data_IF_634596059883
#
_entry.id   IF_634596059883
#
_cell.length_a   1.000
_cell.length_b   1.000
_cell.length_c   1.000
_cell.angle_alpha   90.00
_cell.angle_beta   90.00
_cell.angle_gamma   90.00
#
_symmetry.space_group_name_H-M   'P 1'
#
loop_
_entity.id
_entity.type
_entity.pdbx_description
1 polymer ?
#
# COMPACT_ATOMS: atom_id res chain seq x y z
N UNK A 1 2.24 3.56 -10.27
CA UNK A 1 1.08 3.67 -11.64
C UNK A 1 0.11 2.93 -11.00
N UNK A 2 -0.30 1.78 -10.69
CA UNK A 2 -1.30 1.35 -9.90
C UNK A 2 -2.09 2.13 -9.07
N UNK A 3 -1.66 3.04 -7.94
CA UNK A 3 -2.58 3.81 -7.23
C UNK A 3 -2.76 4.87 -8.11
N UNK A 4 -2.12 5.24 -8.85
CA UNK A 4 -2.40 6.53 -10.33
C UNK A 4 -3.87 6.46 -10.92
N UNK A 5 -3.56 5.14 -11.49
CA UNK A 5 -4.25 4.42 -12.35
C UNK A 5 -6.27 4.25 -11.97
N UNK A 6 -5.75 3.75 -9.82
CA UNK A 6 -6.90 3.69 -9.38
C UNK A 6 -7.70 5.06 -8.93
N UNK A 7 -7.17 5.84 -8.29
CA UNK A 7 -7.29 7.21 -7.87
C UNK A 7 -7.91 7.82 -9.36
N UNK A 8 -7.10 7.92 -10.61
CA UNK A 8 -7.81 8.60 -12.30
C UNK A 8 -9.49 7.88 -12.15
N UNK A 9 -9.38 6.22 -11.84
CA UNK A 9 -10.66 5.89 -12.08
C UNK A 9 -11.93 6.97 -11.35
N UNK A 10 -11.65 6.87 -10.08
CA UNK A 10 -12.30 7.47 -8.93
C UNK A 10 -12.41 9.18 -9.60
N UNK A 11 -11.40 9.41 -9.77
CA UNK A 11 -12.00 11.29 -10.10
C UNK A 11 -12.73 10.84 -11.49
N UNK A 12 -12.29 10.47 -12.27
CA UNK A 12 -13.18 10.16 -13.58
C UNK A 12 -14.88 9.93 -13.36
N UNK A 13 -15.05 8.79 -12.12
CA UNK A 13 -16.07 8.59 -11.40
C UNK A 13 -16.51 9.58 -10.67
N UNK A 14 -16.42 10.46 -10.09
CA UNK A 14 -16.53 11.35 -8.97
C UNK A 14 -17.06 12.56 -10.13
N UNK A 15 -16.45 12.81 -11.16
CA UNK A 15 -16.92 14.10 -12.01
C UNK A 15 -17.72 13.52 -13.45
N UNK A 16 -17.92 12.35 -13.25
CA UNK A 16 -18.85 12.13 -14.80
C UNK A 16 -17.54 12.16 -15.98
N UNK A 17 -16.79 12.28 -15.86
CA UNK A 17 -15.76 12.83 -17.22
C UNK A 17 -15.13 11.42 -17.61
N UNK A 18 -14.87 11.76 -19.00
CA UNK A 18 -14.23 11.17 -19.86
C UNK A 18 -13.32 11.08 -20.12
N UNK A 19 -12.19 11.93 -19.35
CA UNK A 19 -11.03 12.31 -19.80
C UNK A 19 -10.12 10.95 -19.78
N UNK A 20 -8.71 10.65 -20.46
CA UNK A 20 -8.04 10.25 -21.22
C UNK A 20 -7.49 9.49 -19.37
N UNK A 21 -7.52 8.44 -19.29
CA UNK A 21 -6.85 7.68 -18.18
C UNK A 21 -5.59 8.00 -17.35
N UNK A 22 -4.39 7.64 -18.63
CA UNK A 22 -3.04 8.13 -18.48
C UNK A 22 -2.73 9.81 -17.98
N UNK A 23 -3.82 10.73 -19.06
CA UNK A 23 -3.81 12.07 -18.99
C UNK A 23 -4.19 12.30 -17.23
N UNK A 24 -4.95 11.33 -16.61
CA UNK A 24 -5.74 12.00 -15.41
C UNK A 24 -4.97 11.52 -14.35
N UNK A 25 -4.15 9.97 -14.53
CA UNK A 25 -3.39 10.05 -13.89
C UNK A 25 -1.85 11.31 -13.61
N UNK A 26 -1.33 11.25 -14.89
CA UNK A 26 -0.30 12.39 -15.16
C UNK A 26 -0.54 13.39 -14.17
N UNK A 27 -1.69 14.12 -14.27
CA UNK A 27 -2.39 15.55 -13.78
C UNK A 27 -2.16 15.26 -12.16
N UNK A 28 -2.93 14.02 -11.74
CA UNK A 28 -2.82 13.72 -10.33
C UNK A 28 -1.20 13.36 -9.77
N UNK A 29 -0.45 12.67 -10.87
CA UNK A 29 0.74 12.46 -10.02
C UNK A 29 1.55 13.80 -10.07
N UNK A 30 1.10 15.09 -11.06
CA UNK A 30 1.88 15.97 -11.03
C UNK A 30 1.41 17.09 -9.93
N UNK A 31 -0.03 16.61 -9.66
CA UNK A 31 -0.42 17.15 -7.93
C UNK A 31 0.70 16.77 -7.39
N UNK A 32 0.84 16.12 -6.34
CA UNK A 32 1.49 15.24 -5.79
C UNK A 32 2.86 15.80 -5.79
N UNK A 33 3.33 15.74 -6.75
CA UNK A 33 4.51 16.47 -7.01
C UNK A 33 4.70 17.97 -7.05
N UNK A 34 3.77 18.65 -7.31
CA UNK A 34 3.42 20.26 -6.70
C UNK A 34 3.57 20.57 -5.47
N UNK A 35 2.72 19.28 -4.46
CA UNK A 35 2.23 19.47 -3.19
C UNK A 35 3.31 19.43 -2.58
N UNK A 36 4.56 18.25 -2.57
CA UNK A 36 5.56 18.09 -1.85
C UNK A 36 6.57 19.19 -2.30
N UNK A 37 6.43 19.66 -3.36
CA UNK A 37 8.03 20.95 -3.86
C UNK A 37 7.52 22.41 -3.20
N UNK A 38 6.20 22.50 -2.90
CA UNK A 38 5.59 23.90 -2.30
C UNK A 38 6.05 23.33 -0.49
N UNK A 39 5.71 22.38 -0.14
CA UNK A 39 5.81 21.88 1.21
C UNK A 39 5.22 22.27 2.05
N UNK A 40 4.29 23.00 2.23
CA UNK A 40 2.70 23.40 3.37
C UNK A 40 2.08 22.09 3.24
N UNK A 41 2.64 20.69 3.47
CA UNK A 41 1.99 19.61 4.21
C UNK A 41 1.07 19.68 5.22
N UNK A 42 1.31 20.46 6.16
CA UNK A 42 0.24 20.25 7.35
C UNK A 42 -1.29 20.66 7.61
N UNK A 43 -1.65 21.29 6.28
CA UNK A 43 -3.15 21.21 6.56
C UNK A 43 -3.34 20.50 5.66
N UNK A 44 -3.02 19.91 4.77
CA UNK A 44 -3.02 18.86 3.87
C UNK A 44 -3.49 17.46 4.53
N UNK A 45 -2.10 17.34 5.74
CA UNK A 45 -1.76 15.99 6.25
C UNK A 45 -3.23 15.77 7.63
N UNK A 46 -3.56 16.98 7.63
CA UNK A 46 -4.86 16.83 8.90
C UNK A 46 -6.14 16.89 8.07
N UNK A 47 -6.60 17.25 7.00
CA UNK A 47 -7.64 16.76 6.75
C UNK A 47 -7.90 15.73 6.00
N UNK A 48 -6.29 14.90 5.16
CA UNK A 48 -6.30 13.40 4.69
C UNK A 48 -6.36 12.34 6.07
N UNK A 49 -5.63 13.05 7.49
CA UNK A 49 -6.09 11.98 8.22
C UNK A 49 -7.81 11.89 9.00
N UNK A 50 -8.36 13.21 8.56
CA UNK A 50 -9.69 13.31 9.05
C UNK A 50 -10.75 12.17 7.88
N UNK A 51 -10.26 12.62 6.65
CA UNK A 51 -10.89 11.67 5.81
C UNK A 51 -10.60 9.93 6.12
N UNK A 52 -9.41 9.38 6.10
CA UNK A 52 -9.13 8.52 6.86
C UNK A 52 -9.87 7.65 7.67
N UNK A 53 -9.87 8.87 8.86
CA UNK A 53 -10.82 8.26 9.82
C UNK A 53 -12.09 8.40 10.08
N UNK A 54 -12.66 9.04 8.62
CA UNK A 54 -14.11 8.74 8.36
C UNK A 54 -14.05 7.58 7.43
N UNK A 55 -13.53 6.83 6.75
CA UNK A 55 -13.61 5.72 5.78
C UNK A 55 -13.45 4.55 7.08
N UNK A 56 -12.23 4.57 7.40
CA UNK A 56 -12.31 4.05 8.54
C UNK A 56 -13.83 3.54 9.58
N UNK A 57 -14.18 4.51 10.34
CA UNK A 57 -15.82 4.85 10.86
C UNK A 57 -16.50 3.88 9.66
N UNK A 58 -16.71 4.75 8.35
CA UNK A 58 -17.70 4.00 7.87
C UNK A 58 -17.66 2.48 7.15
N UNK A 59 -15.76 1.65 6.96
CA UNK A 59 -15.87 0.86 6.83
C UNK A 59 -16.07 -0.15 7.98
N UNK A 60 -16.16 0.26 9.33
CA UNK A 60 -16.17 -0.71 10.77
C UNK A 60 -18.41 -0.69 10.89
N UNK A 61 -18.59 0.37 10.23
CA UNK A 61 -19.91 0.67 10.39
C UNK A 61 -20.64 -0.31 9.18
N UNK A 62 -20.38 0.12 8.45
CA UNK A 62 -20.69 -1.04 6.93
C UNK A 62 -20.73 -2.60 7.47
N UNK A 63 -19.39 -3.06 8.40
CA UNK A 63 -19.41 -4.26 8.55
C UNK A 63 -20.14 -4.51 9.49
N UNK A 64 -20.85 -3.88 10.48
CA UNK A 64 -21.40 -3.72 11.75
C UNK A 64 -22.79 -4.09 11.41
N UNK A 65 -23.32 -3.58 10.17
CA UNK A 65 -24.76 -3.22 9.97
C UNK A 65 -25.00 -4.84 9.00
N UNK A 66 -23.65 -5.12 8.29
CA UNK A 66 -23.75 -6.64 7.50
C UNK A 66 -23.45 -7.53 8.35
N UNK A 67 -23.13 -7.31 9.65
CA UNK A 67 -22.47 -8.53 10.08
C UNK A 67 -24.31 -9.39 10.45
N UNK A 68 -24.98 -9.13 10.94
CA UNK A 68 -26.01 -9.60 11.04
C UNK A 68 -26.92 -10.62 9.98
N UNK A 69 -26.05 -10.38 8.54
CA UNK A 69 -27.20 -11.08 7.30
C UNK A 69 -25.29 -11.78 6.27
N UNK A 70 -24.44 -11.91 7.80
CA UNK A 70 -23.51 -12.75 7.07
C UNK A 70 -24.02 -14.09 7.52
N UNK A 71 -24.33 -15.37 5.89
CA UNK A 71 -24.23 -16.44 6.58
C UNK A 71 -22.83 -16.89 6.68
N UNK A 72 -22.28 -17.64 8.49
CA UNK A 72 -21.43 -17.64 8.84
C UNK A 72 -20.93 -19.21 8.14
N UNK A 73 -22.27 -20.07 8.02
CA UNK A 73 -22.42 -21.42 7.60
C UNK A 73 -21.62 -21.59 6.30
N UNK A 74 -21.08 -20.75 5.34
CA UNK A 74 -20.18 -20.35 4.13
C UNK A 74 -18.84 -20.17 4.43
N UNK A 75 -18.65 -19.85 5.77
CA UNK A 75 -17.57 -19.72 6.53
C UNK A 75 -16.32 -20.80 6.75
N UNK A 76 -15.85 -21.41 5.72
CA UNK A 76 -14.88 -22.21 5.75
C UNK A 76 -13.76 -22.11 6.42
N UNK A 77 -13.04 -22.10 7.61
CA UNK A 77 -11.63 -21.82 7.96
C UNK A 77 -10.42 -22.31 7.53
N UNK A 78 -10.88 -23.55 6.31
CA UNK A 78 -10.31 -24.60 5.31
C UNK A 78 -10.57 -24.99 4.40
N UNK A 79 -10.66 -23.78 3.18
CA UNK A 79 -11.42 -24.05 1.94
C UNK A 79 -11.39 -25.32 1.20
N UNK A 80 -11.26 -26.24 1.80
CA UNK A 80 -10.83 -27.87 0.95
C UNK A 80 -10.35 -27.84 -0.50
N UNK A 81 -11.38 -28.31 -1.01
CA UNK A 81 -11.04 -28.51 -2.55
C UNK A 81 -11.29 -27.15 -3.31
N UNK A 82 -11.69 -25.93 -2.52
CA UNK A 82 -11.44 -24.50 -3.36
C UNK A 82 -10.24 -23.84 -3.48
N UNK A 83 -9.17 -24.26 -2.93
CA UNK A 83 -7.82 -23.73 -2.66
C UNK A 83 -7.28 -24.42 -4.36
N UNK A 84 -6.85 -23.89 -5.06
CA UNK A 84 -6.71 -24.32 -6.25
C UNK A 84 -7.46 -24.48 -7.53
N UNK A 85 -8.50 -24.45 -7.06
CA UNK A 85 -9.73 -24.69 -8.08
C UNK A 85 -10.29 -23.23 -7.94
N UNK A 86 -10.46 -22.39 -7.22
CA UNK A 86 -11.33 -21.56 -7.31
C UNK A 86 -10.38 -20.46 -7.16
N UNK A 87 -9.71 -20.11 -6.37
CA UNK A 87 -8.33 -19.23 -6.32
C UNK A 87 -7.30 -19.40 -7.01
N UNK A 88 -6.67 -18.56 -7.84
CA UNK A 88 -5.82 -18.83 -8.39
C UNK A 88 -4.17 -18.65 -7.15
N UNK A 89 -3.22 -19.64 -7.97
CA UNK A 89 -2.09 -19.42 -7.12
C UNK A 89 -1.66 -18.11 -6.87
N UNK A 90 -1.63 -17.39 -8.31
CA UNK A 90 -1.22 -16.19 -8.54
C UNK A 90 -1.78 -15.07 -7.74
N UNK A 91 -3.17 -14.96 -7.49
CA UNK A 91 -3.96 -14.24 -6.50
C UNK A 91 -3.61 -14.07 -5.37
N UNK A 92 -3.14 -15.35 -4.41
CA UNK A 92 -2.79 -15.65 -2.58
C UNK A 92 -1.06 -14.67 -3.01
N UNK A 93 -0.45 -15.25 -3.66
CA UNK A 93 0.93 -14.22 -4.09
C UNK A 93 0.67 -12.58 -4.25
N UNK A 94 -0.11 -11.96 -5.01
CA UNK A 94 -0.35 -10.99 -5.39
C UNK A 94 -0.93 -10.44 -4.07
N UNK A 95 -1.85 -10.80 -3.39
CA UNK A 95 -2.88 -10.59 -1.87
C UNK A 95 -1.78 -10.66 -0.74
N UNK A 96 -0.62 -11.36 -0.43
CA UNK A 96 0.82 -11.84 0.34
C UNK A 96 1.83 -10.45 -0.07
N UNK A 97 1.52 -10.27 -1.31
CA UNK A 97 2.56 -9.29 -1.70
C UNK A 97 2.36 -7.48 -0.93
N UNK A 98 1.08 -7.23 -1.09
CA UNK A 98 0.63 -6.07 -0.23
C UNK A 98 0.58 -6.31 1.04
N UNK A 99 -0.47 -7.49 1.61
CA UNK A 99 -1.33 -7.59 2.61
C UNK A 99 -0.37 -8.21 3.90
N UNK A 100 -0.21 -7.15 5.23
CA UNK A 100 -1.22 -5.66 5.50
C UNK A 100 -0.44 -4.76 4.86
N UNK A 101 1.28 -4.58 4.56
CA UNK A 101 1.87 -3.62 3.96
C UNK A 101 3.08 -4.47 3.21
N UNK A 102 3.73 -3.69 1.95
CA UNK A 102 4.93 -4.44 1.45
C UNK A 102 6.06 -3.68 2.17
N UNK A 103 6.81 -4.81 1.67
CA UNK A 103 8.05 -5.04 3.05
C UNK A 103 8.73 -3.73 2.75
N UNK A 104 8.93 -2.74 1.56
CA UNK A 104 9.76 -1.73 1.38
C UNK A 104 9.10 -0.41 1.99
N UNK A 105 7.84 -0.76 2.54
CA UNK A 105 7.18 0.43 3.53
C UNK A 105 8.33 0.51 5.29
N UNK A 106 9.22 -0.66 4.73
CA UNK A 106 9.98 -0.52 6.35
C UNK A 106 11.18 0.53 6.38
N UNK A 107 11.59 0.46 4.97
CA UNK A 107 12.39 1.59 4.43
C UNK A 107 12.29 2.94 5.21
N UNK A 108 10.67 3.23 4.06
CA UNK A 108 10.36 4.63 3.95
C UNK A 108 9.85 5.07 5.08
N UNK A 109 9.30 4.21 6.31
CA UNK A 109 9.48 4.92 7.80
C UNK A 109 10.33 5.21 8.42
N UNK A 110 11.69 4.32 8.10
CA UNK A 110 12.89 4.66 9.03
C UNK A 110 13.42 5.81 8.25
N UNK A 111 13.14 6.22 7.13
CA UNK A 111 13.91 7.82 6.32
C UNK A 111 13.04 8.78 7.07
N UNK A 112 11.84 8.27 7.14
CA UNK A 112 10.13 9.61 7.05
C UNK A 112 11.03 9.65 9.26
N UNK A 113 11.06 9.13 9.90
CA UNK A 113 11.46 8.97 10.90
C UNK A 113 12.49 10.26 10.82
N UNK A 114 13.67 9.91 10.76
CA UNK A 114 15.06 10.27 10.64
C UNK A 114 14.51 11.55 10.09
N UNK A 115 14.16 12.25 8.96
CA UNK A 115 13.36 13.56 8.68
C UNK A 115 13.01 14.20 9.45
N UNK A 116 11.59 13.42 9.84
CA UNK A 116 11.04 14.12 11.15
C UNK A 116 11.69 14.45 12.49
N UNK A 117 12.67 14.26 12.61
CA UNK A 117 13.73 14.00 14.02
C UNK A 117 14.00 15.36 13.59
N UNK A 118 14.67 15.57 12.46
CA UNK A 118 15.87 17.18 12.21
C UNK A 118 14.51 18.07 11.98
N UNK A 119 13.39 17.40 11.75
CA UNK A 119 12.61 19.04 11.67
C UNK A 119 11.89 19.35 12.66
N UNK A 120 11.88 18.62 14.02
CA UNK A 120 11.01 18.66 15.26
C UNK A 120 12.60 19.11 16.56
N UNK A 121 13.91 18.97 15.98
CA UNK A 121 14.58 18.34 16.77
C UNK A 121 14.49 17.64 18.18
N UNK A 122 13.62 17.17 18.03
CA UNK A 122 13.52 16.08 18.99
C UNK A 122 13.84 14.66 18.01
N UNK A 123 14.64 13.59 19.31
CA UNK A 123 14.88 12.36 18.88
C UNK A 123 13.51 11.34 19.34
N UNK A 124 13.52 10.68 18.19
CA UNK A 124 12.65 9.88 18.35
C UNK A 124 12.97 8.42 19.15
N UNK A 125 12.19 7.82 20.32
CA UNK A 125 13.59 6.50 20.98
C UNK A 125 12.80 5.18 20.45
N UNK A 126 14.03 4.35 20.19
CA UNK A 126 13.61 2.61 19.52
C UNK A 126 12.42 2.66 19.82
N UNK A 127 11.79 2.62 21.07
CA UNK A 127 10.22 2.24 21.70
C UNK A 127 9.18 3.01 20.86
N UNK A 128 9.37 3.80 20.76
CA UNK A 128 8.49 4.82 20.14
C UNK A 128 8.41 4.60 18.90
N UNK A 129 9.51 4.51 18.19
CA UNK A 129 9.42 4.14 16.59
C UNK A 129 8.70 2.59 16.47
N UNK A 130 8.99 1.43 17.19
CA UNK A 130 8.14 0.60 17.45
C UNK A 130 6.75 0.52 17.73
N UNK A 131 6.12 1.21 18.33
CA UNK A 131 5.00 1.45 19.09
C UNK A 131 4.27 1.80 17.73
N UNK A 132 4.98 3.04 17.20
CA UNK A 132 4.21 3.84 16.05
C UNK A 132 3.90 2.81 14.82
N UNK A 133 5.26 1.92 14.54
CA UNK A 133 4.98 1.28 13.59
C UNK A 133 4.00 0.05 14.41
N UNK A 134 4.09 -0.93 15.27
CA UNK A 134 2.71 -2.16 15.54
C UNK A 134 1.45 -1.31 15.30
N UNK A 135 1.32 -0.37 16.00
CA UNK A 135 -0.34 0.39 15.90
C UNK A 135 -0.53 0.40 14.45
N UNK A 136 0.15 0.93 13.68
CA UNK A 136 0.15 1.52 12.21
C UNK A 136 0.05 -0.66 11.34
N UNK A 137 0.77 -1.29 11.98
CA UNK A 137 0.57 -2.20 11.10
C UNK A 137 -0.57 -3.05 11.34
N UNK A 138 -0.37 -3.37 12.72
CA UNK A 138 -1.47 -4.02 13.11
C UNK A 138 -3.13 -3.57 13.20
N UNK A 139 -3.20 -2.09 13.04
CA UNK A 139 -4.34 -1.17 12.89
C UNK A 139 -4.82 -1.70 11.39
N UNK A 140 -3.66 -1.60 9.79
CA UNK A 140 -4.07 -1.71 9.08
C UNK A 140 -4.47 -2.95 8.51
N UNK A 141 -3.48 -4.24 9.52
CA UNK A 141 -3.99 -5.49 9.63
C UNK A 141 -5.89 -6.07 9.64
N UNK A 142 -6.40 -5.37 11.33
CA UNK A 142 -7.27 -5.27 11.42
C UNK A 142 -8.27 -5.00 10.42
N UNK A 143 -7.86 -3.95 9.83
CA UNK A 143 -8.77 -3.06 9.10
C UNK A 143 -9.01 -3.87 7.52
N UNK A 144 -7.83 -4.61 7.26
CA UNK A 144 -7.94 -5.58 6.02
C UNK A 144 -9.12 -6.52 6.32
N UNK A 145 -9.11 -7.12 7.55
CA UNK A 145 -9.84 -8.28 8.01
C UNK A 145 -11.34 -7.73 7.70
N UNK A 146 -11.47 -6.43 8.61
CA UNK A 146 -12.71 -5.82 8.06
C UNK A 146 -13.31 -5.62 6.81
N UNK A 147 -12.70 -4.81 6.08
CA UNK A 147 -13.10 -5.18 4.59
C UNK A 147 -12.72 -6.56 3.95
N UNK A 148 -12.08 -7.33 4.04
CA UNK A 148 -12.82 -8.53 3.57
C UNK A 148 -14.10 -9.11 3.92
N UNK A 149 -14.29 -9.05 4.83
CA UNK A 149 -15.76 -9.23 5.88
C UNK A 149 -17.00 -8.89 4.99
N UNK A 150 -16.27 -7.35 4.73
CA UNK A 150 -17.04 -6.49 3.81
C UNK A 150 -18.01 -6.91 2.92
N UNK A 151 -16.52 -7.28 1.78
CA UNK A 151 -16.30 -7.36 0.29
C UNK A 151 -17.73 -9.23 0.67
N UNK A 152 -17.09 -10.13 1.80
CA UNK A 152 -17.65 -11.07 1.62
C UNK A 152 -19.02 -11.21 1.77
N UNK A 153 -19.87 -10.34 2.47
CA UNK A 153 -21.12 -10.23 3.31
C UNK A 153 -21.90 -9.34 1.83
N UNK A 154 -21.56 -7.88 1.59
CA UNK A 154 -21.97 -7.23 0.82
C UNK A 154 -21.44 -7.73 -0.49
N UNK A 155 -20.78 -7.98 -1.02
CA UNK A 155 -20.63 -8.56 -2.45
C UNK A 155 -20.80 -9.82 -3.29
N UNK A 156 -19.83 -10.53 -2.57
CA UNK A 156 -20.02 -12.27 -2.24
C UNK A 156 -21.34 -12.86 -2.73
N UNK A 157 -22.06 -12.74 -0.94
CA UNK A 157 -23.53 -13.38 -0.80
C UNK A 157 -23.90 -12.77 -1.57
N UNK A 158 -24.05 -11.45 -2.19
CA UNK A 158 -25.12 -10.89 -3.24
C UNK A 158 -24.80 -11.25 -4.29
N UNK A 159 -23.73 -12.33 -4.88
CA UNK A 159 -23.18 -12.99 -6.51
C UNK A 159 -23.14 -11.41 -6.92
N UNK A 160 -22.52 -10.85 -6.76
CA UNK A 160 -21.96 -9.63 -7.71
C UNK A 160 -20.36 -9.72 -8.34
N UNK A 161 -19.80 -10.37 -8.78
CA UNK A 161 -18.86 -10.52 -9.44
C UNK A 161 -18.71 -9.19 -9.95
N UNK A 162 -17.20 -8.75 -8.75
CA UNK A 162 -15.95 -7.71 -8.92
C UNK A 162 -15.53 -7.83 -10.52
N UNK A 163 -15.81 -6.60 -11.55
CA UNK A 163 -15.48 -6.37 -12.68
C UNK A 163 -14.05 -6.17 -13.06
N UNK A 164 -13.10 -6.84 -13.81
CA UNK A 164 -11.82 -6.40 -14.20
C UNK A 164 -11.90 -4.85 -14.79
N UNK A 165 -12.94 -4.19 -15.42
CA UNK A 165 -12.96 -2.72 -15.81
C UNK A 165 -13.06 -1.87 -14.75
N UNK A 166 -11.67 -1.39 -14.57
CA UNK A 166 -11.38 -0.27 -13.58
C UNK A 166 -12.41 0.63 -13.23
N UNK A 167 -12.92 1.37 -14.18
CA UNK A 167 -14.26 2.30 -13.98
C UNK A 167 -15.60 1.74 -13.16
N UNK A 168 -15.64 0.33 -13.76
CA UNK A 168 -16.84 -0.19 -12.90
C UNK A 168 -17.03 -0.78 -11.85
N UNK A 169 -15.27 -1.71 -11.70
CA UNK A 169 -14.77 -1.60 -10.22
C UNK A 169 -15.01 -0.32 -9.16
N UNK A 170 -14.30 0.23 -9.28
CA UNK A 170 -14.55 1.82 -8.53
C UNK A 170 -15.73 2.50 -7.83
N UNK A 171 -16.78 1.66 -8.99
CA UNK A 171 -18.18 2.15 -8.91
C UNK A 171 -18.79 1.29 -8.16
N UNK A 172 -18.39 -0.23 -7.93
CA UNK A 172 -19.08 -1.60 -7.29
C UNK A 172 -18.05 -1.04 -5.56
N UNK A 173 -17.00 -0.66 -6.01
CA UNK A 173 -16.26 -0.21 -4.21
C UNK A 173 -17.31 0.42 -3.61
N UNK A 174 -17.68 1.88 -4.07
CA UNK A 174 -18.42 2.97 -3.27
C UNK A 174 -19.43 2.74 -3.27
N UNK A 175 -20.26 1.65 -4.29
CA UNK A 175 -21.57 1.17 -3.76
C UNK A 175 -22.11 0.05 -3.33
N UNK A 176 -20.78 -0.72 -2.72
CA UNK A 176 -20.59 -1.79 -1.61
C UNK A 176 -21.08 -0.97 -0.11
N UNK A 177 -20.79 -0.03 0.40
CA UNK A 177 -21.06 1.06 0.96
C UNK A 177 -22.45 1.68 1.10
N UNK A 178 -22.57 1.99 -0.04
CA UNK A 178 -23.78 3.53 -0.41
C UNK A 178 -25.47 1.76 -0.28
N UNK A 179 -25.34 0.63 -0.63
CA UNK A 179 -26.32 -0.25 -0.23
C UNK A 179 -26.54 -0.88 0.96
N UNK A 180 -25.25 -0.54 2.00
CA UNK A 180 -25.24 -0.94 3.47
C UNK A 180 -25.80 0.12 4.04
N UNK A 181 -25.66 1.34 4.10
CA UNK A 181 -25.37 2.34 4.78
C UNK A 181 -26.34 3.17 4.16
N UNK A 182 -26.87 3.25 3.19
CA UNK A 182 -27.79 3.91 2.58
C UNK A 182 -26.98 5.07 1.67
N UNK A 183 -27.65 5.81 0.75
CA UNK A 183 -27.57 6.53 -0.39
C UNK A 183 -26.65 7.67 -0.09
N UNK A 184 -26.82 8.45 1.37
CA UNK A 184 -26.05 9.45 2.16
C UNK A 184 -24.61 9.43 1.79
N UNK A 185 -24.17 7.80 2.28
CA UNK A 185 -22.80 7.58 2.40
C UNK A 185 -21.92 7.69 1.33
N UNK A 186 -22.61 7.53 0.05
CA UNK A 186 -21.51 7.42 -1.51
C UNK A 186 -20.87 8.61 -1.61
N UNK A 187 -21.14 10.19 -1.27
CA UNK A 187 -20.54 11.04 -1.57
C UNK A 187 -19.22 11.10 -0.30
N UNK A 188 -19.66 10.32 0.76
CA UNK A 188 -18.37 10.59 1.73
C UNK A 188 -17.56 9.50 1.57
N UNK A 189 -17.76 8.33 1.08
CA UNK A 189 -17.03 7.50 0.78
C UNK A 189 -16.40 7.76 -0.38
N UNK A 190 -16.87 8.38 -1.41
CA UNK A 190 -16.30 8.49 -2.23
C UNK A 190 -14.96 9.46 -2.02
N UNK A 191 -15.27 10.29 -1.24
CA UNK A 191 -14.21 11.87 -1.19
C UNK A 191 -13.32 10.88 -0.25
N UNK A 192 -13.57 10.28 0.71
CA UNK A 192 -12.44 9.18 2.05
C UNK A 192 -11.98 8.34 1.04
N UNK A 193 -12.17 7.72 0.28
CA UNK A 193 -11.30 6.79 -0.78
C UNK A 193 -10.48 7.23 -1.51
N UNK A 194 -11.28 8.81 -2.42
CA UNK A 194 -10.03 9.52 -2.83
C UNK A 194 -8.56 10.13 -2.32
N UNK A 195 -9.21 10.53 -1.12
CA UNK A 195 -8.13 11.04 -0.20
C UNK A 195 -7.39 9.73 0.22
N UNK A 196 -7.62 8.88 0.41
CA UNK A 196 -7.00 7.46 1.12
C UNK A 196 -5.73 7.25 0.16
N UNK A 197 -6.52 7.47 -1.65
CA UNK A 197 -4.93 6.88 -2.70
C UNK A 197 -4.69 7.65 -2.49
N UNK A 198 -5.45 9.23 -2.60
CA UNK A 198 -4.14 10.25 -3.07
C UNK A 198 -2.86 10.63 -1.99
N UNK A 199 -3.21 10.37 -0.57
CA UNK A 199 -2.09 9.68 0.81
C UNK A 199 -1.42 8.73 0.27
N UNK A 200 -1.72 7.51 -0.30
CA UNK A 200 -1.12 6.56 -0.32
C UNK A 200 -0.09 6.97 -1.89
N UNK A 201 -0.53 7.95 -2.74
CA UNK A 201 0.41 8.51 -4.17
C UNK A 201 1.34 9.56 -3.64
N UNK A 202 0.66 10.38 -2.73
CA UNK A 202 1.66 11.44 -2.01
C UNK A 202 3.09 10.35 -1.28
N UNK A 203 2.60 9.51 -0.31
CA UNK A 203 3.96 8.79 -0.02
C UNK A 203 4.58 7.91 -0.72
N UNK A 204 3.86 7.16 -1.79
CA UNK A 204 5.13 6.87 -2.65
C UNK A 204 6.13 7.34 -3.52
N UNK A 205 5.48 8.44 -3.83
CA UNK A 205 6.19 9.72 -4.71
C UNK A 205 6.95 10.54 -3.76
N UNK A 206 7.05 10.42 -2.40
CA UNK A 206 8.26 11.27 -1.00
C UNK A 206 9.09 9.90 -0.96
N UNK A 207 8.45 8.73 -0.79
CA UNK A 207 9.35 7.56 -0.27
C UNK A 207 10.22 7.11 -1.33
N UNK A 208 10.11 6.71 -2.42
CA UNK A 208 11.02 6.18 -3.20
C UNK A 208 11.94 7.08 -3.11
N UNK A 209 12.10 8.61 -3.85
CA UNK A 209 12.52 9.21 -4.29
C UNK A 209 14.00 9.43 -3.22
N UNK A 210 13.53 9.61 -2.41
CA UNK A 210 14.31 9.33 -0.21
C UNK A 210 15.53 8.04 -0.51
N UNK A 211 14.42 6.70 -0.44
CA UNK A 211 15.10 5.41 -0.65
C UNK A 211 15.80 5.32 -1.80
N UNK A 212 15.77 5.85 -3.23
CA UNK A 212 16.83 6.12 -4.12
C UNK A 212 17.98 6.75 -3.45
N UNK A 213 18.19 7.95 -3.12
CA UNK A 213 18.71 9.05 -2.80
C UNK A 213 19.70 8.77 -1.59
N UNK A 214 19.12 7.82 -1.03
CA UNK A 214 19.54 7.18 0.29
C UNK A 214 20.75 6.48 -0.28
N UNK A 215 19.96 4.92 -0.98
CA UNK A 215 20.93 4.07 -1.53
C UNK A 215 22.35 4.55 -2.04
N UNK A 216 22.07 5.49 -3.20
CA UNK A 216 22.68 6.04 -4.23
C UNK A 216 24.18 6.65 -2.96
N UNK A 217 23.58 7.48 -2.15
CA UNK A 217 24.74 8.45 -1.25
C UNK A 217 25.52 7.24 -0.46
N UNK A 218 24.58 5.96 0.06
CA UNK A 218 25.64 4.92 0.62
C UNK A 218 26.81 4.31 -0.37
N UNK A 219 26.40 3.86 -1.91
CA UNK A 219 27.04 3.62 -2.85
C UNK A 219 28.43 4.37 -2.85
N UNK A 220 28.15 5.64 -2.67
CA UNK A 220 29.46 6.48 -2.88
C UNK A 220 30.30 6.83 -1.77
N UNK A 221 29.88 5.99 -0.69
CA UNK A 221 30.84 6.22 0.62
C UNK A 221 30.19 7.41 1.33
N UNK A 222 29.19 8.56 0.92
CA UNK A 222 28.63 9.59 1.73
C UNK A 222 27.78 8.97 3.03
N UNK A 223 28.54 8.46 3.72
CA UNK A 223 27.81 8.35 4.92
C UNK A 223 27.36 9.22 6.06
N UNK A 224 27.91 10.11 6.27
CA UNK A 224 27.62 11.43 6.84
C UNK A 224 25.85 11.28 7.58
N UNK A 225 26.08 11.29 8.64
CA UNK A 225 24.71 11.76 9.11
C UNK A 225 23.69 12.85 8.73
N UNK A 226 24.61 14.22 8.50
CA UNK A 226 24.05 15.27 8.29
C UNK A 226 23.43 15.15 6.49
N UNK A 227 24.15 14.21 5.85
CA UNK A 227 23.47 14.04 4.29
C UNK A 227 22.24 13.06 4.56
N UNK A 228 21.74 12.47 5.55
CA UNK A 228 20.64 11.31 6.04
C UNK A 228 19.31 12.24 5.35
N UNK A 229 19.06 13.63 5.64
CA UNK A 229 18.26 14.43 5.94
C UNK A 229 17.99 15.47 4.89
N UNK A 230 18.80 15.80 4.19
CA UNK A 230 19.17 16.56 2.87
C UNK A 230 18.50 16.41 1.77
N UNK A 231 17.48 16.80 1.30
CA UNK A 231 17.08 16.02 0.05
C UNK A 231 17.59 16.93 -1.64
N UNK A 232 18.57 16.10 -2.34
CA UNK A 232 19.50 16.46 -2.90
C UNK A 232 18.74 16.57 -4.30
N UNK A 233 19.92 16.50 -5.21
CA UNK A 233 19.50 16.48 -6.56
C UNK A 233 18.68 15.60 -7.24
N UNK A 234 19.01 14.06 -6.53
CA UNK A 234 18.80 12.67 -7.23
C UNK A 234 17.25 12.14 -6.14
N UNK A 235 16.99 13.06 -5.66
CA UNK A 235 15.48 13.28 -4.96
C UNK A 235 14.33 13.46 -5.90
N UNK A 236 15.15 15.09 -6.09
CA UNK A 236 14.22 15.74 -7.30
C UNK A 236 14.29 15.14 -8.21
N UNK A 237 15.18 14.62 -9.02
CA UNK A 237 15.05 13.89 -10.45
C UNK A 237 14.67 12.73 -9.81
N UNK A 238 14.23 11.79 -9.07
CA UNK A 238 13.53 10.56 -9.19
C UNK A 238 12.42 10.77 -9.33
N UNK A 239 12.12 12.16 -8.30
CA UNK A 239 10.41 12.53 -7.75
C UNK A 239 9.62 13.00 -9.54
N UNK A 240 10.66 13.51 -10.45
CA UNK A 240 10.27 13.90 -11.54
C UNK A 240 10.17 12.45 -12.43
N UNK A 241 10.89 11.63 -12.77
CA UNK A 241 10.85 10.64 -13.14
C UNK A 241 10.39 9.59 -13.11
N UNK A 242 9.93 8.90 -11.48
CA UNK A 242 8.68 8.32 -11.39
C UNK A 242 7.73 8.61 -11.84
N UNK A 243 7.30 9.39 -11.64
CA UNK A 243 5.80 9.75 -12.35
C UNK A 243 5.55 9.68 -13.71
N UNK A 244 7.26 9.90 -14.50
CA UNK A 244 6.94 9.48 -15.93
C UNK A 244 7.01 8.39 -16.27
N UNK A 245 7.82 7.74 -15.47
CA UNK A 245 7.94 6.21 -15.71
C UNK A 245 6.24 5.79 -15.82
N UNK A 246 6.09 6.18 -14.66
CA UNK A 246 4.05 5.41 -14.13
C UNK A 246 3.87 6.05 -15.22
N UNK A 247 3.23 7.08 -15.99
CA UNK A 247 2.52 7.41 -17.24
C UNK A 247 2.83 6.45 -18.07
N UNK A 248 4.29 5.98 -18.65
CA UNK A 248 4.14 4.93 -19.62
C UNK A 248 3.98 3.59 -19.50
N UNK A 249 4.05 3.49 -18.16
CA UNK A 249 3.29 2.04 -17.64
C UNK A 249 1.88 2.50 -17.62
N UNK A 250 1.27 3.21 -17.17
CA UNK A 250 -0.14 3.76 -17.64
C UNK A 250 -0.68 3.33 -18.62
N UNK A 251 -0.14 3.97 -20.06
CA UNK A 251 -0.60 3.59 -21.63
C UNK A 251 -0.68 2.33 -21.67
N UNK A 252 0.65 1.43 -21.20
CA UNK A 252 0.58 0.06 -21.51
C UNK A 252 -0.60 -0.81 -21.10
N UNK A 253 -1.01 0.03 -19.91
CA UNK A 253 -2.20 -1.28 -18.98
C UNK A 253 -3.64 -0.48 -19.35
N UNK A 254 -4.06 0.23 -20.27
CA UNK A 254 -4.85 0.82 -20.20
C UNK A 254 -6.01 0.48 -20.55
N UNK A 255 -7.40 -0.15 -19.17
CA UNK A 255 -8.12 -0.42 -19.38
C UNK A 255 -8.19 -1.26 -17.85
N UNK A 256 -7.30 -2.32 -17.02
CA UNK A 256 -7.68 -2.98 -16.64
C UNK A 256 -6.57 -3.00 -15.64
N UNK A 257 -7.59 -2.79 -13.96
CA UNK A 257 -7.13 -1.99 -12.90
C UNK A 257 -6.44 -3.49 -12.33
N UNK A 258 -6.99 -4.53 -12.40
CA UNK A 258 -6.97 -5.78 -11.66
C UNK A 258 -5.70 -6.23 -12.21
N UNK A 259 -4.98 -6.36 -13.76
CA UNK A 259 -4.00 -6.65 -14.45
C UNK A 259 -2.41 -5.90 -13.79
N UNK A 260 -2.80 -4.22 -13.86
CA UNK A 260 -1.81 -3.78 -13.05
C UNK A 260 -1.70 -4.34 -11.17
N UNK A 261 -2.44 -3.94 -10.89
CA UNK A 261 -2.70 -4.39 -9.62
C UNK A 261 -2.11 -6.13 -9.23
N UNK A 262 -2.10 -6.75 -10.04
CA UNK A 262 -1.39 -7.89 -9.91
C UNK A 262 -0.36 -8.10 -10.45
N UNK A 263 0.16 -7.36 -11.55
CA UNK A 263 1.59 -7.10 -11.93
C UNK A 263 2.39 -6.70 -10.64
N UNK A 264 2.02 -5.31 -10.41
CA UNK A 264 2.79 -4.90 -9.09
C UNK A 264 2.63 -5.58 -7.83
N UNK A 265 1.65 -5.90 -7.48
CA UNK A 265 1.61 -6.73 -6.01
C UNK A 265 2.31 -8.07 -6.26
N UNK A 266 2.06 -9.22 -7.12
CA UNK A 266 3.34 -10.22 -7.73
C UNK A 266 4.98 -9.34 -7.60
N UNK A 267 5.24 -8.40 -8.43
CA UNK A 267 6.39 -7.55 -8.04
C UNK A 267 7.01 -7.51 -6.86
N UNK A 268 5.43 -6.91 -5.89
CA UNK A 268 5.88 -6.78 -4.48
C UNK A 268 6.93 -8.10 -3.88
N UNK A 269 5.76 -9.28 -4.21
CA UNK A 269 5.93 -10.40 -3.34
C UNK A 269 7.11 -11.02 -3.66
N UNK A 270 7.57 -11.22 -5.08
CA UNK A 270 8.76 -11.59 -5.20
C UNK A 270 10.31 -10.80 -4.86
N UNK A 271 10.23 -9.57 -4.47
CA UNK A 271 11.36 -9.16 -4.08
C UNK A 271 11.08 -9.07 -2.77
N UNK A 272 10.29 -9.09 -1.76
CA UNK A 272 9.96 -9.33 -0.56
C UNK A 272 10.99 -10.16 0.13
N UNK A 273 11.04 -11.44 -0.21
CA UNK A 273 12.75 -11.80 0.44
C UNK A 273 13.75 -11.66 0.88
N UNK A 274 13.99 -10.94 -0.69
CA UNK A 274 15.09 -9.93 -0.63
C UNK A 274 15.39 -9.08 -0.05
N UNK A 275 14.41 -8.03 0.18
CA UNK A 275 14.15 -6.97 0.87
C UNK A 275 13.97 -7.52 2.17
N UNK A 276 13.55 -8.46 3.20
CA UNK A 276 13.58 -9.09 4.43
C UNK A 276 14.96 -9.37 4.92
N UNK A 277 15.57 -9.88 3.62
CA UNK A 277 16.88 -10.20 3.62
C UNK A 277 17.95 -8.86 4.15
N UNK A 278 17.68 -8.26 3.71
CA UNK A 278 18.87 -7.12 3.89
C UNK A 278 18.28 -6.09 5.44
N UNK A 279 17.20 -6.44 5.48
CA UNK A 279 16.44 -5.78 6.40
C UNK A 279 17.07 -6.34 7.57
N UNK A 280 16.72 -7.62 8.15
CA UNK A 280 17.74 -8.87 8.95
C UNK A 280 18.59 -8.52 8.78
N UNK A 281 19.95 -8.91 8.07
CA UNK A 281 21.24 -7.88 8.07
C UNK A 281 21.42 -6.78 8.69
N UNK A 282 20.68 -5.63 8.30
CA UNK A 282 20.87 -4.53 9.45
C UNK A 282 20.44 -4.56 10.02
N UNK A 283 19.64 -5.11 10.87
CA UNK A 283 19.27 -4.99 12.21
C UNK A 283 19.79 -5.80 13.11
N UNK A 284 20.30 -6.88 12.65
CA UNK A 284 21.38 -7.91 13.14
C UNK A 284 22.98 -7.45 13.35
N UNK A 285 22.77 -6.30 12.26
CA UNK A 285 24.75 -6.01 12.46
C UNK A 285 24.95 -5.10 13.56
N UNK A 286 26.52 -4.83 13.68
CA UNK A 286 27.25 -4.40 14.52
C UNK A 286 27.05 -2.62 14.61
N UNK A 287 26.56 -2.25 13.84
CA UNK A 287 25.78 -1.10 13.77
C UNK A 287 24.95 -1.18 14.70
N UNK A 288 24.37 -1.90 14.77
CA UNK A 288 22.85 -1.65 16.28
C UNK A 288 23.40 -2.06 17.22
N UNK A 289 23.22 -1.25 18.50
CA UNK A 289 23.24 -1.58 20.10
C UNK A 289 22.84 -3.01 20.28
N UNK A 290 23.58 -3.89 20.76
CA UNK A 290 23.26 -4.87 22.04
C UNK A 290 22.00 -5.10 22.19
N UNK A 291 21.03 -3.95 22.88
CA UNK A 291 20.13 -3.81 23.71
C UNK A 291 19.07 -3.91 22.45
N UNK A 292 19.21 -3.59 21.51
CA UNK A 292 17.76 -2.77 20.23
C UNK A 292 18.11 -3.97 19.42
N UNK A 293 18.65 -4.84 19.26
CA UNK A 293 18.88 -6.35 18.48
C UNK A 293 17.89 -7.24 18.74
N UNK A 294 17.55 -7.90 17.37
CA UNK A 294 15.96 -8.96 17.83
C UNK A 294 16.55 -10.34 18.11
N UNK A 295 15.71 -10.23 19.30
CA UNK A 295 16.68 -11.80 20.19
C UNK A 295 16.40 -13.14 19.02
N UNK A 296 16.78 -13.88 19.19
CA UNK A 296 17.04 -15.48 18.35
C UNK A 296 15.54 -16.24 17.99
N UNK A 297 14.29 -15.91 18.68
CA UNK A 297 12.76 -16.04 18.73
C UNK A 297 12.72 -15.45 17.36
N UNK A 298 12.88 -14.23 17.39
CA UNK A 298 12.72 -13.33 16.29
C UNK A 298 13.02 -13.24 15.08
N UNK A 299 14.84 -14.02 15.14
CA UNK A 299 15.47 -13.52 14.02
C UNK A 299 15.07 -15.38 13.71
N UNK A 300 14.65 -16.24 13.92
CA UNK A 300 14.25 -17.44 13.79
C UNK A 300 13.09 -17.48 13.00
N UNK A 301 12.00 -16.90 13.57
CA UNK A 301 10.88 -16.11 12.75
C UNK A 301 11.13 -15.80 11.46
N UNK A 302 11.72 -14.15 11.48
CA UNK A 302 11.86 -13.70 10.14
C UNK A 302 12.59 -15.05 9.34
N UNK A 303 13.49 -15.71 9.47
CA UNK A 303 14.34 -16.77 8.95
C UNK A 303 13.20 -17.95 7.67
N UNK A 304 11.94 -18.21 9.22
CA UNK A 304 10.90 -18.81 8.24
C UNK A 304 10.45 -18.16 7.02
N UNK A 305 9.99 -16.89 7.54
CA UNK A 305 9.15 -16.33 6.73
C UNK A 305 9.82 -15.97 5.61
N UNK A 306 10.98 -15.87 5.45
CA UNK A 306 12.35 -15.63 4.07
C UNK A 306 12.36 -17.03 3.54
N UNK A 307 12.11 -18.03 4.26
CA UNK A 307 12.32 -18.99 3.16
C UNK A 307 10.59 -19.91 2.74
N UNK A 308 9.43 -19.22 3.19
CA UNK A 308 8.44 -19.73 3.08
C UNK A 308 8.06 -18.79 1.87
N UNK A 309 8.30 -17.16 1.65
CA UNK A 309 8.06 -16.17 0.92
C UNK A 309 9.18 -16.52 -0.29
N UNK A 310 10.23 -17.00 -0.40
CA UNK A 310 11.05 -17.49 -1.36
C UNK A 310 10.87 -18.89 -2.08
N UNK A 311 10.69 -19.60 -1.05
CA UNK A 311 10.08 -21.21 -1.76
C UNK A 311 8.85 -21.02 -2.47
N UNK A 312 7.70 -19.94 -2.13
CA UNK A 312 6.67 -19.67 -2.68
C UNK A 312 6.89 -19.13 -3.83
N UNK A 313 7.58 -18.18 -4.14
CA UNK A 313 8.02 -16.92 -4.99
C UNK A 313 8.58 -18.06 -6.16
N UNK A 314 9.58 -18.55 -5.85
CA UNK A 314 10.15 -20.06 -6.83
C UNK A 314 9.38 -20.97 -7.38
N UNK A 315 8.49 -21.60 -6.44
CA UNK A 315 7.69 -22.17 -6.95
C UNK A 315 6.64 -21.35 -8.37
N UNK A 316 5.93 -20.27 -7.92
CA UNK A 316 5.29 -19.23 -8.72
C UNK A 316 6.17 -19.01 -10.45
N UNK A 317 7.39 -19.09 -10.12
CA UNK A 317 7.94 -18.83 -11.01
C UNK A 317 8.56 -19.56 -12.13
N UNK A 318 8.46 -21.01 -11.44
CA UNK A 318 8.79 -22.56 -11.97
C UNK A 318 7.23 -22.29 -12.56
N UNK A 319 6.19 -22.40 -11.94
CA UNK A 319 4.41 -22.39 -13.08
C UNK A 319 4.95 -21.77 -14.07
N UNK A 320 5.10 -20.77 -14.19
CA UNK A 320 4.96 -19.33 -15.71
C UNK A 320 5.32 -20.61 -16.55
N UNK A 321 6.54 -20.93 -16.16
CA UNK A 321 7.66 -21.70 -17.41
C UNK A 321 7.37 -22.96 -17.86
N UNK A 322 6.20 -23.81 -17.30
CA UNK A 322 5.36 -24.94 -17.54
C UNK A 322 4.33 -24.60 -18.27
#
# INVERSE_FOLDING_TARGET
>A
AALAMFMAFLTRYAFGAEWPLAATGAVLMGACVGVLAVGRFRGLDITIKILLAMLVVSTVATALVAAPRADLSTLALWPGDVVGTVVPFAFLLALIGWMPSPVDVAVWSSLWTLAKDKTTGARTSVADAKRDFLVGFVGTGILALIFVSVGATVLFQADVALSDAGAVFSTQLVDMYSTTLGSWSRPIVLVAAMATIFSSLLAVTDGFPRAIERTLANLRGHVAADTVTRVGRVYWWSMIALPVIAFFILLGFSGSLTAMVDFATTVAFLTAPILGYFNLRAVTSEAVPPEHRPGRGMVTLTWVGLVLLGGTGLAYLVSLVR
#
